data_IF_143418683898
#
_entry.id   IF_143418683898
#
_cell.length_a   1.000
_cell.length_b   1.000
_cell.length_c   1.000
_cell.angle_alpha   90.00
_cell.angle_beta   90.00
_cell.angle_gamma   90.00
#
_symmetry.space_group_name_H-M   'P 1'
#
loop_
_entity.id
_entity.type
_entity.pdbx_description
1 polymer ?
#
# COMPACT_ATOMS: atom_id res chain seq x y z
N UNK A 1 1.03 15.28 28.67
CA UNK A 1 -0.06 14.80 28.07
C UNK A 1 -1.43 15.03 27.75
N UNK A 2 -1.91 14.91 26.67
CA UNK A 2 -3.04 15.34 25.97
C UNK A 2 -2.97 16.17 25.35
N UNK A 3 -1.68 17.00 24.34
CA UNK A 3 -2.44 18.16 23.18
C UNK A 3 -2.68 17.66 21.84
N UNK A 4 -2.08 16.28 21.43
CA UNK A 4 -2.32 15.99 20.20
C UNK A 4 -3.73 15.55 19.83
N UNK A 5 -4.89 14.38 20.70
CA UNK A 5 -5.89 13.92 20.82
C UNK A 5 -6.96 14.71 20.16
N UNK A 6 -6.80 16.28 20.71
CA UNK A 6 -8.25 17.45 20.60
C UNK A 6 -8.33 17.78 19.13
N UNK A 7 -7.42 17.40 17.99
CA UNK A 7 -7.80 18.12 16.82
C UNK A 7 -7.64 16.96 15.53
N UNK A 8 -8.01 16.21 15.80
CA UNK A 8 -8.49 14.85 14.80
C UNK A 8 -9.94 14.80 14.76
N UNK A 9 -10.64 16.31 14.24
CA UNK A 9 -11.76 16.46 14.20
C UNK A 9 -12.21 15.94 12.80
N UNK A 10 -12.98 14.51 12.58
CA UNK A 10 -13.29 14.15 11.62
C UNK A 10 -12.43 13.63 10.35
N UNK A 11 -12.23 12.40 10.88
CA UNK A 11 -10.98 11.59 10.03
C UNK A 11 -11.29 11.69 8.66
N UNK A 12 -12.37 11.55 8.37
CA UNK A 12 -12.46 11.76 6.55
C UNK A 12 -12.08 13.00 6.16
N UNK A 13 -12.04 13.91 6.92
CA UNK A 13 -11.22 15.19 6.00
C UNK A 13 -9.69 14.98 6.37
N UNK A 14 -9.26 14.42 6.60
CA UNK A 14 -7.75 14.42 7.48
C UNK A 14 -6.93 14.83 5.61
N UNK A 15 -5.72 15.66 6.12
CA UNK A 15 -5.20 15.62 4.62
C UNK A 15 -4.13 14.45 4.43
N UNK A 16 -4.04 14.11 3.54
CA UNK A 16 -2.91 13.43 2.83
C UNK A 16 -1.68 13.48 3.55
N UNK A 17 -1.17 14.79 3.44
CA UNK A 17 0.34 15.45 4.20
C UNK A 17 0.04 14.97 5.95
N UNK A 18 -1.12 15.21 6.77
CA UNK A 18 -1.76 15.02 7.96
C UNK A 18 -2.02 16.13 8.27
N UNK A 19 -2.14 15.85 9.73
CA UNK A 19 -2.83 17.14 10.39
C UNK A 19 -2.02 18.62 10.09
N UNK A 20 -0.50 18.00 10.08
CA UNK A 20 0.44 19.57 10.04
C UNK A 20 0.52 19.76 8.81
N UNK A 21 -0.01 19.00 7.70
CA UNK A 21 0.00 19.91 6.56
C UNK A 21 -0.25 21.42 6.08
N UNK A 22 0.57 21.68 5.26
CA UNK A 22 0.77 22.84 5.15
C UNK A 22 -0.46 23.50 4.23
N UNK A 23 -0.73 25.02 3.62
CA UNK A 23 -2.01 25.20 2.79
C UNK A 23 -1.56 24.50 1.61
N UNK A 24 -0.41 24.66 0.98
CA UNK A 24 0.27 24.07 -0.02
C UNK A 24 -0.32 22.59 -0.22
N UNK A 25 0.60 21.78 0.56
CA UNK A 25 0.43 20.41 0.63
C UNK A 25 -1.12 20.17 0.41
N UNK A 26 -2.11 20.70 1.46
CA UNK A 26 -3.42 20.54 1.60
C UNK A 26 -3.91 20.61 -0.23
N UNK A 27 -3.76 21.72 -1.26
CA UNK A 27 -4.00 21.47 -2.46
C UNK A 27 -3.00 20.81 -3.32
N UNK A 28 -2.01 20.23 -2.79
CA UNK A 28 -1.69 18.65 -3.65
C UNK A 28 -2.04 17.82 -3.17
N UNK A 29 -3.00 17.33 -3.17
CA UNK A 29 -3.87 16.33 -2.85
C UNK A 29 -5.51 16.02 -4.12
N UNK A 30 -5.26 15.13 -4.20
CA UNK A 30 -6.83 14.63 -5.01
C UNK A 30 -7.60 13.08 -4.17
N UNK A 31 -9.02 13.19 -4.66
CA UNK A 31 -9.79 11.75 -4.15
C UNK A 31 -10.03 11.43 -5.88
N UNK A 32 -9.90 11.84 -6.99
CA UNK A 32 -9.76 11.25 -8.44
C UNK A 32 -9.19 9.68 -8.23
N UNK A 33 -10.23 8.65 -8.56
CA UNK A 33 -9.50 6.96 -8.85
C UNK A 33 -8.40 7.18 -10.29
N UNK A 34 -7.42 6.44 -9.96
CA UNK A 34 -6.75 6.20 -11.50
C UNK A 34 -7.09 5.53 -12.40
N UNK A 35 -6.57 5.73 -13.91
CA UNK A 35 -7.26 4.84 -14.68
C UNK A 35 -7.75 3.07 -14.58
N UNK A 36 -6.91 2.51 -13.71
CA UNK A 36 -7.44 1.05 -13.30
C UNK A 36 -8.32 1.22 -12.54
N UNK A 37 -8.90 2.33 -11.83
CA UNK A 37 -10.14 2.00 -10.57
C UNK A 37 -11.46 2.45 -11.78
N UNK A 38 -11.19 3.12 -12.38
CA UNK A 38 -12.21 3.28 -12.92
C UNK A 38 -12.87 2.89 -14.22
N UNK A 39 -14.80 2.52 -14.02
CA UNK A 39 -15.15 1.40 -14.76
C UNK A 39 -15.32 2.16 -16.28
N UNK A 40 -15.40 3.28 -16.37
CA UNK A 40 -15.49 4.26 -17.61
C UNK A 40 -14.14 4.63 -18.49
N UNK A 41 -13.13 3.89 -17.93
CA UNK A 41 -11.74 3.50 -18.75
C UNK A 41 -11.55 2.16 -19.84
N UNK A 42 -11.69 3.00 -20.88
CA UNK A 42 -11.17 1.36 -21.87
C UNK A 42 -10.18 0.60 -21.24
N UNK A 43 -10.48 -0.74 -21.87
CA UNK A 43 -8.89 -1.68 -21.23
C UNK A 43 -8.28 -2.19 -22.35
N UNK A 44 -8.34 -1.19 -23.02
CA UNK A 44 -6.73 -1.45 -23.82
C UNK A 44 -5.51 0.01 -22.70
N UNK A 45 -6.71 1.02 -22.43
CA UNK A 45 -5.88 1.75 -21.91
C UNK A 45 -5.12 1.00 -20.56
N UNK A 46 -6.12 0.34 -19.73
CA UNK A 46 -6.10 -0.11 -18.51
C UNK A 46 -4.90 -1.29 -18.66
N UNK A 47 -4.76 -1.59 -19.85
CA UNK A 47 -3.64 -3.05 -20.02
C UNK A 47 -2.35 -2.25 -20.64
N UNK A 48 -2.65 -0.83 -21.06
CA UNK A 48 -1.40 0.45 -21.32
C UNK A 48 -0.36 0.24 -19.80
N UNK A 49 -1.21 0.87 -19.00
CA UNK A 49 -1.04 1.08 -17.67
C UNK A 49 -0.22 -0.14 -16.97
N UNK A 50 -1.04 -1.53 -16.88
CA UNK A 50 -0.48 -2.25 -15.96
C UNK A 50 1.07 -2.47 -16.98
N UNK A 51 1.04 -2.87 -18.41
CA UNK A 51 1.99 -3.01 -19.20
C UNK A 51 3.28 -2.14 -18.63
N UNK A 52 2.91 -0.65 -18.05
CA UNK A 52 3.83 -0.05 -18.45
C UNK A 52 4.51 -0.08 -16.43
N UNK A 53 3.51 -0.30 -15.71
CA UNK A 53 3.64 -0.89 -14.71
C UNK A 53 5.06 -1.95 -14.10
N UNK A 54 4.57 -2.90 -14.78
CA UNK A 54 5.00 -4.38 -14.75
C UNK A 54 6.56 -4.05 -15.67
N UNK A 55 6.64 -3.19 -16.30
CA UNK A 55 8.21 -2.69 -17.33
C UNK A 55 8.91 -1.86 -15.98
N UNK A 56 8.24 -0.80 -15.94
CA UNK A 56 9.24 -0.27 -14.60
C UNK A 56 9.42 -1.01 -13.60
N UNK A 57 8.88 -1.85 -12.79
CA UNK A 57 8.42 -2.54 -11.64
C UNK A 57 9.92 -3.36 -11.94
N UNK A 58 9.78 -4.26 -13.22
CA UNK A 58 11.28 -5.11 -13.16
C UNK A 58 12.50 -4.46 -13.60
N UNK A 59 12.20 -3.11 -14.76
CA UNK A 59 13.57 -2.06 -15.02
C UNK A 59 14.12 -1.98 -13.65
N UNK A 60 13.52 -1.24 -12.52
CA UNK A 60 13.93 -0.60 -11.36
C UNK A 60 14.14 -1.37 -10.12
N UNK A 61 13.88 -2.96 -10.56
CA UNK A 61 13.96 -4.23 -9.53
C UNK A 61 13.05 -4.26 -8.13
N UNK A 62 11.88 -3.34 -8.43
CA UNK A 62 11.21 -2.57 -6.98
C UNK A 62 10.95 -3.77 -6.79
N UNK A 63 9.85 -5.04 -7.10
CA UNK A 63 9.59 -6.24 -6.54
C UNK A 63 10.70 -6.88 -5.78
N UNK A 64 11.97 -6.92 -6.36
CA UNK A 64 12.60 -7.98 -5.37
C UNK A 64 13.38 -6.76 -4.30
N UNK A 65 13.06 -5.20 -4.49
CA UNK A 65 13.48 -4.81 -3.70
C UNK A 65 11.90 -5.20 -2.31
N UNK A 66 11.40 -4.74 -2.54
CA UNK A 66 10.04 -4.78 -1.56
C UNK A 66 10.01 -6.05 -1.53
N UNK A 67 10.14 -7.70 -1.85
CA UNK A 67 10.08 -8.48 -0.84
C UNK A 67 11.52 -9.11 0.25
N UNK A 68 12.63 -8.49 -0.35
CA UNK A 68 13.42 -8.24 0.09
C UNK A 68 13.11 -7.37 1.89
N UNK A 69 12.55 -6.03 1.90
CA UNK A 69 12.21 -5.34 3.18
C UNK A 69 10.95 -6.39 3.56
N UNK A 70 10.23 -6.77 3.05
CA UNK A 70 9.44 -7.68 3.58
C UNK A 70 9.83 -8.93 4.51
N UNK A 71 10.48 -9.99 3.75
CA UNK A 71 11.36 -10.95 4.19
C UNK A 71 12.40 -10.67 5.22
N UNK A 72 12.60 -9.50 5.36
CA UNK A 72 13.63 -9.23 6.60
C UNK A 72 13.16 -8.60 8.01
N UNK A 73 11.29 -8.05 7.72
CA UNK A 73 10.49 -7.98 9.06
C UNK A 73 9.94 -9.46 9.61
N UNK A 74 10.68 -10.41 8.75
CA UNK A 74 10.46 -12.06 9.83
C UNK A 74 11.47 -12.89 9.45
N UNK A 75 12.88 -12.04 9.26
CA UNK A 75 14.08 -12.69 9.28
C UNK A 75 14.00 -13.97 10.61
N UNK A 76 13.37 -14.10 11.39
CA UNK A 76 13.53 -14.42 12.76
C UNK A 76 12.65 -15.76 12.73
N UNK A 77 11.45 -15.51 11.85
CA UNK A 77 10.53 -16.75 11.90
C UNK A 77 10.37 -17.44 10.42
N UNK A 78 11.03 -19.07 11.50
CA UNK A 78 11.05 -19.70 10.23
C UNK A 78 10.50 -20.25 9.08
N UNK A 79 9.32 -20.14 9.59
CA UNK A 79 7.73 -20.48 8.86
C UNK A 79 7.03 -19.74 8.74
N UNK A 80 7.21 -18.24 8.24
CA UNK A 80 6.13 -17.37 8.09
C UNK A 80 4.88 -17.25 7.85
N UNK A 81 3.92 -17.07 7.97
CA UNK A 81 2.34 -16.92 7.38
C UNK A 81 2.55 -15.62 7.28
N UNK A 82 2.77 -15.32 5.50
CA UNK A 82 2.71 -13.44 5.31
C UNK A 82 1.05 -13.25 4.86
N UNK A 83 0.14 -12.53 4.79
CA UNK A 83 -0.86 -11.75 3.96
C UNK A 83 0.08 -10.65 2.97
N UNK A 84 -0.52 -10.74 2.02
CA UNK A 84 -0.60 -9.52 1.06
C UNK A 84 -1.65 -9.10 0.71
N UNK A 85 -2.37 -7.66 1.21
CA UNK A 85 -3.36 -7.09 1.00
C UNK A 85 -3.25 -6.19 -0.35
N UNK A 86 -4.37 -6.28 -1.43
CA UNK A 86 -4.09 -5.72 -2.28
C UNK A 86 -2.95 -6.27 -3.50
N UNK A 87 -2.61 -7.76 -3.46
CA UNK A 87 -1.82 -8.12 -4.12
C UNK A 87 -1.62 -7.68 -5.76
N UNK A 88 -3.05 -7.35 -6.37
CA UNK A 88 -3.00 -7.09 -7.76
C UNK A 88 -2.85 -8.59 -8.92
N UNK A 89 -1.91 -8.53 -9.49
CA UNK A 89 -1.74 -9.64 -10.32
C UNK A 89 -0.48 -10.74 -9.32
N UNK A 90 -0.12 -11.18 -7.98
CA UNK A 90 0.31 -11.71 -6.86
C UNK A 90 2.14 -11.57 -7.44
N UNK A 91 2.33 -10.52 -7.83
CA UNK A 91 3.69 -10.60 -8.28
C UNK A 91 4.77 -10.23 -7.12
N UNK A 92 4.68 -9.43 -5.92
CA UNK A 92 5.57 -9.74 -4.60
C UNK A 92 4.97 -11.36 -4.49
N UNK A 93 3.79 -11.77 -4.27
CA UNK A 93 3.61 -13.08 -3.63
C UNK A 93 4.90 -13.68 -4.05
N UNK A 94 4.65 -13.93 -5.35
CA UNK A 94 5.46 -15.34 -6.05
C UNK A 94 6.98 -15.02 -5.72
N UNK A 95 6.97 -13.85 -6.16
CA UNK A 95 8.58 -13.40 -4.75
C UNK A 95 9.17 -13.75 -4.03
N UNK A 96 7.98 -13.36 -3.04
CA UNK A 96 8.10 -13.90 -1.56
C UNK A 96 8.39 -15.53 -1.02
N UNK A 97 7.26 -16.53 -1.67
CA UNK A 97 7.40 -17.66 -1.97
C UNK A 97 8.72 -18.56 -2.38
N UNK A 98 9.07 -17.74 -3.96
CA UNK A 98 10.67 -18.21 -4.43
C UNK A 98 11.49 -17.99 -3.55
N UNK A 99 11.93 -16.52 -2.81
CA UNK A 99 12.87 -16.19 -2.28
C UNK A 99 12.90 -17.27 -0.17
N UNK A 100 11.80 -17.49 -0.09
CA UNK A 100 11.29 -18.16 1.48
C UNK A 100 11.28 -19.49 1.28
N UNK A 101 12.18 -20.67 1.76
CA UNK A 101 11.65 -21.85 0.93
C UNK A 101 10.27 -22.51 2.17
N UNK A 102 10.16 -22.14 3.05
CA UNK A 102 8.95 -22.10 3.44
C UNK A 102 7.62 -21.11 4.02
N UNK A 103 8.15 -20.22 3.83
CA UNK A 103 6.68 -19.00 4.14
C UNK A 103 5.78 -19.66 3.57
N UNK A 104 4.13 -19.48 4.01
CA UNK A 104 3.01 -19.54 4.21
C UNK A 104 2.42 -18.40 3.05
N UNK A 105 1.96 -18.19 2.15
CA UNK A 105 1.61 -16.34 1.67
C UNK A 105 -0.47 -16.98 1.57
N UNK A 106 -1.30 -16.27 2.11
CA UNK A 106 -2.24 -15.77 1.56
C UNK A 106 -2.18 -13.98 0.71
N UNK A 107 -1.98 -14.77 -0.77
CA UNK A 107 -2.46 -13.24 -1.50
C UNK A 107 -3.65 -12.84 -1.95
N UNK A 108 -4.60 -11.25 -1.35
CA UNK A 108 -5.53 -11.27 -1.29
C UNK A 108 -5.68 -9.57 -2.30
N UNK A 109 -6.89 -9.59 -3.03
CA UNK A 109 -7.70 -8.51 -3.88
C UNK A 109 -8.83 -8.60 -3.02
N UNK A 110 -9.38 -7.24 -3.32
CA UNK A 110 -10.63 -6.77 -3.31
C UNK A 110 -11.25 -6.82 -4.65
N UNK A 111 -10.64 -6.85 -5.81
CA UNK A 111 -11.11 -6.70 -6.99
C UNK A 111 -11.04 -8.26 -7.30
N UNK A 112 -12.21 -8.83 -7.71
CA UNK A 112 -12.61 -10.36 -8.33
C UNK A 112 -11.58 -10.55 -9.40
N UNK A 113 -11.57 -9.94 -10.51
CA UNK A 113 -10.68 -10.24 -11.47
C UNK A 113 -9.05 -10.35 -11.28
N UNK A 114 -8.77 -9.44 -10.25
CA UNK A 114 -7.09 -9.83 -9.44
C UNK A 114 -7.20 -11.34 -9.13
N UNK A 115 -8.25 -11.51 -8.17
CA UNK A 115 -8.21 -12.90 -7.26
C UNK A 115 -7.79 -14.06 -8.71
N UNK A 116 -9.33 -13.80 -9.29
CA UNK A 116 -9.26 -14.73 -10.87
C UNK A 116 -8.25 -14.51 -11.35
N UNK A 117 -7.02 -13.86 -11.93
CA UNK A 117 -6.02 -13.97 -11.97
C UNK A 117 -4.92 -15.18 -11.90
N UNK A 118 -5.10 -14.45 -10.35
CA UNK A 118 -3.52 -14.94 -9.18
C UNK A 118 -4.42 -16.25 -9.29
N UNK A 119 -5.66 -16.79 -8.93
CA UNK A 119 -6.09 -18.53 -8.77
C UNK A 119 -6.23 -18.97 -10.04
N UNK A 120 -6.10 -18.75 -11.30
CA UNK A 120 -6.16 -19.78 -12.34
C UNK A 120 -4.38 -19.29 -13.00
N UNK A 121 -3.10 -18.60 -12.15
CA UNK A 121 -2.07 -18.42 -12.55
C UNK A 121 -1.26 -19.60 -11.92
N UNK A 122 0.12 -18.80 -11.74
CA UNK A 122 1.12 -20.24 -10.77
C UNK A 122 0.78 -19.98 -9.21
N UNK A 123 0.50 -18.94 -8.49
CA UNK A 123 0.18 -18.82 -7.28
C UNK A 123 -1.23 -19.77 -6.75
N UNK A 124 -2.44 -19.47 -7.93
CA UNK A 124 -3.33 -21.05 -7.50
C UNK A 124 -2.38 -22.34 -7.41
N UNK A 125 -1.63 -22.63 -8.02
CA UNK A 125 -1.46 -24.01 -8.36
C UNK A 125 0.03 -23.87 -7.16
N UNK A 126 0.31 -23.03 -6.68
CA UNK A 126 1.52 -23.16 -5.49
C UNK A 126 1.07 -23.80 -3.80
N UNK A 127 2.03 -24.61 -3.71
CA UNK A 127 1.16 -25.84 -2.22
C UNK A 127 1.59 -24.84 -1.14
N UNK A 128 2.01 -23.43 -1.45
CA UNK A 128 2.10 -22.73 0.00
C UNK A 128 1.52 -21.50 -0.45
N UNK A 129 0.57 -21.38 -1.30
CA UNK A 129 0.13 -20.60 -1.32
C UNK A 129 -1.73 -20.46 -1.68
N UNK A 130 -2.11 -19.45 -1.00
CA UNK A 130 -3.29 -19.25 -1.17
C UNK A 130 -4.20 -18.08 -1.71
N UNK A 131 -5.06 -17.63 -2.39
CA UNK A 131 -5.60 -16.61 -3.31
C UNK A 131 -6.98 -16.41 -2.52
N UNK A 132 -7.58 -15.58 -2.09
CA UNK A 132 -9.08 -15.01 -1.86
C UNK A 132 -9.42 -13.87 -2.05
N UNK A 133 -10.25 -13.54 -2.65
CA UNK A 133 -11.02 -12.29 -1.81
C UNK A 133 -11.36 -11.73 -0.54
N UNK A 134 -10.93 -10.63 -0.33
CA UNK A 134 -10.47 -10.00 1.79
C UNK A 134 -10.64 -8.36 1.14
N UNK A 135 -11.77 -8.20 1.81
CA UNK A 135 -11.92 -6.56 2.12
C UNK A 135 -10.91 -6.66 3.26
N UNK A 136 -9.60 -5.40 3.25
CA UNK A 136 -9.15 -5.03 4.19
C UNK A 136 -9.35 -4.18 5.41
N UNK A 137 -10.65 -3.82 4.96
CA UNK A 137 -11.43 -2.96 6.20
C UNK A 137 -11.87 -4.14 7.28
N UNK A 138 -12.40 -5.51 6.63
CA UNK A 138 -13.17 -6.35 7.65
C UNK A 138 -12.29 -7.81 7.56
N UNK A 139 -11.57 -7.99 7.90
CA UNK A 139 -10.38 -9.19 7.28
C UNK A 139 -11.40 -10.61 8.38
N UNK A 140 -11.97 -11.44 7.62
CA UNK A 140 -12.40 -12.49 8.10
C UNK A 140 -11.29 -13.86 8.89
N UNK A 141 -10.43 -13.47 9.46
CA UNK A 141 -9.54 -14.61 10.42
C UNK A 141 -9.03 -14.19 11.61
N UNK A 142 -9.06 -15.18 12.41
CA UNK A 142 -9.00 -14.79 13.65
C UNK A 142 -7.07 -14.26 13.99
N UNK A 143 -7.80 -13.57 15.46
CA UNK A 143 -6.13 -12.46 15.69
C UNK A 143 -4.83 -13.46 15.71
N UNK A 144 -4.16 -12.23 15.28
CA UNK A 144 -2.76 -12.89 15.32
C UNK A 144 -2.42 -13.95 14.59
N UNK A 145 -3.27 -14.41 13.45
CA UNK A 145 -2.73 -15.33 12.76
C UNK A 145 -1.70 -15.60 11.56
N UNK A 146 -1.40 -14.58 11.32
CA UNK A 146 0.19 -13.95 10.42
C UNK A 146 1.16 -13.43 10.73
N UNK A 147 1.88 -13.56 10.84
CA UNK A 147 3.06 -13.21 10.86
C UNK A 147 3.88 -11.72 10.82
N UNK A 148 2.59 -11.32 9.72
CA UNK A 148 3.36 -10.32 8.30
C UNK A 148 1.76 -10.15 7.88
N UNK A 149 1.41 -8.91 7.39
CA UNK A 149 0.84 -8.56 6.66
C UNK A 149 1.52 -7.01 5.93
N UNK A 150 1.72 -7.66 4.77
CA UNK A 150 2.11 -6.54 3.38
C UNK A 150 0.80 -5.79 2.60
N UNK A 151 1.29 -4.40 2.66
CA UNK A 151 0.19 -3.75 1.61
C UNK A 151 1.46 -2.74 1.22
N UNK A 152 1.51 -2.90 -0.49
CA UNK A 152 2.25 -2.65 -1.39
C UNK A 152 1.75 -1.83 -2.41
N UNK A 153 2.05 -0.37 -2.52
CA UNK A 153 2.17 0.59 -3.59
C UNK A 153 0.03 0.48 -3.52
N UNK A 154 -0.22 0.43 -2.72
CA UNK A 154 -2.33 0.03 -2.72
C UNK A 154 -2.68 0.45 -1.51
N UNK A 155 -2.14 1.13 -0.05
CA UNK A 155 -2.60 2.00 0.83
C UNK A 155 -3.11 3.12 0.26
N UNK A 156 -2.56 4.51 -0.59
CA UNK A 156 -3.15 5.24 -0.62
C UNK A 156 -4.30 5.19 -1.84
N UNK A 157 -5.48 3.84 -2.29
CA UNK A 157 -6.05 3.91 -2.70
C UNK A 157 -7.46 4.04 -1.34
N UNK A 158 -7.24 3.88 0.02
CA UNK A 158 -7.98 3.81 0.80
C UNK A 158 -8.18 5.97 1.07
N UNK A 159 -9.59 5.70 1.72
CA UNK A 159 -9.97 7.09 2.09
C UNK A 159 -9.48 7.42 3.50
N UNK A 160 -9.33 8.14 4.07
CA UNK A 160 -9.15 8.86 5.50
C UNK A 160 -9.59 8.01 6.29
N UNK A 161 -11.13 7.28 6.14
CA UNK A 161 -11.99 7.41 6.91
C UNK A 161 -11.60 5.24 7.36
N UNK A 162 -10.92 4.75 5.43
CA UNK A 162 -10.80 3.58 6.01
C UNK A 162 -9.36 3.23 6.29
N UNK A 163 -8.70 3.51 6.06
CA UNK A 163 -7.25 3.78 6.36
C UNK A 163 -6.45 3.29 7.95
N UNK A 164 -7.84 4.00 9.36
CA UNK A 164 -7.56 3.49 10.32
C UNK A 164 -7.95 1.84 10.15
N UNK A 165 -9.04 1.68 9.84
CA UNK A 165 -9.95 0.88 10.11
C UNK A 165 -9.09 -0.68 9.49
N UNK A 166 -7.95 -0.35 8.01
CA UNK A 166 -7.23 -1.13 7.73
C UNK A 166 -6.28 -1.57 8.64
N UNK A 167 -6.10 -0.24 9.26
CA UNK A 167 -4.79 -0.40 10.42
C UNK A 167 -5.32 -0.98 11.41
N UNK A 168 -6.26 -1.07 12.08
CA UNK A 168 -7.03 -1.59 13.29
C UNK A 168 -7.09 -3.32 13.22
N UNK A 169 -7.63 -3.90 11.58
CA UNK A 169 -7.70 -4.81 11.04
C UNK A 169 -6.74 -5.73 10.83
N UNK A 170 -6.03 -5.24 10.49
CA UNK A 170 -4.39 -5.66 10.03
C UNK A 170 -3.71 -6.11 11.13
N UNK A 171 -3.40 -5.05 12.00
CA UNK A 171 -2.80 -5.61 13.21
C UNK A 171 -3.19 -6.17 14.19
N UNK A 172 -4.69 -6.38 14.24
CA UNK A 172 -5.22 -7.58 14.78
C UNK A 172 -5.11 -8.83 14.33
N UNK A 173 -5.07 -9.01 13.04
CA UNK A 173 -4.70 -10.48 12.45
C UNK A 173 -3.03 -10.67 12.40
N UNK A 174 -2.70 -9.59 12.07
CA UNK A 174 -0.98 -10.04 11.83
C UNK A 174 -0.09 -9.05 13.13
N UNK A 175 1.04 -10.05 13.58
CA UNK A 175 2.13 -9.46 14.47
C UNK A 175 2.82 -8.24 13.88
N UNK A 176 3.03 -7.90 12.94
CA UNK A 176 3.21 -6.56 12.00
C UNK A 176 2.70 -6.21 10.70
N UNK A 177 2.17 -4.76 10.52
CA UNK A 177 1.45 -4.47 9.15
C UNK A 177 2.82 -3.74 8.72
N UNK A 178 3.02 -4.48 7.21
CA UNK A 178 4.23 -3.08 6.43
C UNK A 178 3.62 -2.68 5.15
N UNK A 179 4.03 -1.18 5.43
CA UNK A 179 3.45 -0.55 4.17
C UNK A 179 4.39 -0.13 3.30
N UNK A 180 4.26 -0.82 2.25
CA UNK A 180 5.36 0.11 1.24
C UNK A 180 4.43 1.12 0.25
N UNK A 181 4.89 2.09 0.58
CA UNK A 181 3.76 3.21 -0.74
C UNK A 181 5.09 4.26 -1.22
N UNK A 182 3.96 4.59 -2.10
CA UNK A 182 5.30 5.95 -2.76
C UNK A 182 5.25 7.23 -2.10
N UNK A 183 6.49 7.78 -2.11
CA UNK A 183 7.25 8.62 -1.17
C UNK A 183 6.30 9.83 -1.09
N UNK A 184 5.43 10.68 -0.13
CA UNK A 184 5.03 12.04 -0.36
C UNK A 184 6.31 13.00 0.30
N UNK A 185 7.43 13.61 -0.43
CA UNK A 185 8.12 14.47 -0.26
C UNK A 185 8.00 15.94 0.73
N UNK A 186 7.84 16.58 1.34
CA UNK A 186 7.48 18.06 1.62
C UNK A 186 7.35 18.80 0.03
N UNK A 187 6.67 19.79 0.45
CA UNK A 187 5.34 20.82 -0.79
C UNK A 187 6.86 20.85 -2.35
N UNK A 188 7.64 21.32 -1.89
CA UNK A 188 8.77 21.88 -2.92
C UNK A 188 9.06 20.79 -3.65
N UNK A 189 9.28 19.91 -3.08
CA UNK A 189 10.13 18.59 -4.28
C UNK A 189 8.69 17.98 -4.76
N UNK A 190 7.75 17.80 -3.80
CA UNK A 190 6.67 17.27 -4.34
C UNK A 190 5.66 17.92 -6.06
N UNK A 191 6.06 19.15 -5.39
CA UNK A 191 5.81 20.34 -6.79
C UNK A 191 6.74 20.33 -8.07
N UNK A 192 8.05 19.92 -7.84
CA UNK A 192 8.96 19.61 -9.02
C UNK A 192 8.62 18.14 -9.67
N UNK A 193 8.48 17.31 -8.54
CA UNK A 193 8.37 15.81 -9.23
C UNK A 193 6.64 16.27 -10.23
N UNK A 194 5.99 16.64 -9.37
CA UNK A 194 4.63 16.79 -10.46
C UNK A 194 4.61 17.25 -11.73
N UNK A 195 5.54 18.72 -11.55
CA UNK A 195 5.89 19.90 -12.79
C UNK A 195 6.80 18.70 -13.81
N UNK A 196 7.64 17.74 -13.04
CA UNK A 196 8.65 16.57 -13.97
C UNK A 196 7.07 15.77 -14.63
N UNK A 197 6.12 14.97 -14.59
CA UNK A 197 5.19 14.33 -14.83
C UNK A 197 4.49 14.42 -15.94
N UNK A 198 3.58 15.67 -15.48
CA UNK A 198 2.51 16.72 -15.66
C UNK A 198 2.37 16.55 -17.29
N UNK A 199 3.39 17.23 -17.73
CA UNK A 199 3.85 17.22 -19.41
C UNK A 199 3.36 15.82 -19.68
N UNK A 200 3.94 14.33 -19.34
CA UNK A 200 3.37 13.36 -20.15
C UNK A 200 1.93 13.05 -19.87
N UNK A 201 1.86 13.15 -18.51
CA UNK A 201 0.37 12.62 -18.07
C UNK A 201 -0.67 12.12 -19.00
N UNK A 202 -0.85 13.62 -20.05
CA UNK A 202 -1.78 13.26 -21.15
C UNK A 202 -1.81 12.34 -22.03
N UNK A 203 -0.45 12.04 -22.13
CA UNK A 203 -0.01 10.84 -23.04
C UNK A 203 0.45 10.12 -22.84
N UNK A 204 0.75 9.48 -21.36
CA UNK A 204 1.18 8.15 -20.58
C UNK A 204 0.11 8.05 -19.91
N UNK A 205 -0.58 6.92 -20.25
CA UNK A 205 -1.36 6.73 -19.24
C UNK A 205 -0.76 5.86 -17.76
N UNK A 206 0.05 5.20 -17.81
CA UNK A 206 1.26 4.78 -16.40
C UNK A 206 1.48 6.51 -15.70
N UNK A 207 2.18 7.36 -16.49
CA UNK A 207 2.55 8.87 -15.83
C UNK A 207 0.88 9.54 -14.90
N UNK A 208 0.21 9.38 -15.98
CA UNK A 208 -1.76 9.91 -15.46
C UNK A 208 -1.61 9.44 -13.69
N UNK A 209 -1.90 8.17 -14.19
CA UNK A 209 -2.03 7.13 -12.51
C UNK A 209 -0.79 7.06 -11.65
N UNK A 210 0.08 7.55 -12.11
CA UNK A 210 1.41 8.23 -10.90
C UNK A 210 1.23 9.29 -10.59
N UNK A 211 1.08 10.03 -11.23
CA UNK A 211 0.54 11.49 -10.44
C UNK A 211 -0.66 11.33 -9.73
N UNK A 212 -1.75 10.92 -10.25
CA UNK A 212 -2.78 10.49 -9.21
C UNK A 212 -2.48 10.00 -8.05
N UNK A 213 -1.79 8.93 -8.17
CA UNK A 213 -0.95 7.88 -6.90
C UNK A 213 -0.02 8.71 -5.96
N UNK A 214 0.53 9.82 -6.87
CA UNK A 214 1.59 10.70 -6.08
C UNK A 214 0.25 11.60 -5.13
N UNK A 215 -0.88 12.12 -5.53
CA UNK A 215 -1.34 13.41 -4.90
C UNK A 215 -2.09 12.22 -3.99
N UNK A 216 -2.85 10.72 -3.97
CA UNK A 216 -3.13 10.50 -2.86
C UNK A 216 -2.35 9.77 -2.08
N UNK A 217 -0.99 9.73 -2.20
CA UNK A 217 -0.45 8.87 -0.70
C UNK A 217 -0.25 10.02 0.45
N UNK A 218 -0.34 9.39 1.31
CA UNK A 218 0.05 9.53 2.76
C UNK A 218 1.25 10.03 3.05
N UNK A 219 1.42 11.14 3.84
CA UNK A 219 2.62 11.80 3.90
C UNK A 219 3.22 10.85 5.74
N UNK A 220 4.34 10.81 6.03
CA UNK A 220 4.61 10.46 7.69
C UNK A 220 3.55 11.08 8.33
N UNK A 221 3.36 12.16 8.39
CA UNK A 221 2.65 12.74 9.52
C UNK A 221 0.73 12.38 9.52
N UNK A 222 0.46 11.99 8.36
CA UNK A 222 -0.63 11.54 8.39
C UNK A 222 -0.77 10.04 8.74
N UNK A 223 -0.03 9.23 8.38
CA UNK A 223 0.17 7.78 8.80
C UNK A 223 0.36 7.51 10.31
N UNK A 224 1.47 8.40 11.16
CA UNK A 224 1.28 8.50 12.66
C UNK A 224 -0.41 8.95 13.08
N UNK A 225 -1.18 9.85 12.23
CA UNK A 225 -2.27 10.12 12.79
C UNK A 225 -3.47 9.02 12.32
N UNK A 226 -3.47 8.24 11.73
CA UNK A 226 -4.12 7.17 10.72
C UNK A 226 -4.06 6.03 12.39
N UNK A 227 -2.57 5.78 12.31
CA UNK A 227 -2.48 4.82 13.46
C UNK A 227 -2.59 4.84 15.01
N UNK A 228 -2.55 5.88 15.51
CA UNK A 228 -3.44 6.61 16.32
C UNK A 228 -4.85 6.75 16.44
N UNK A 229 -5.54 7.09 15.49
CA UNK A 229 -6.86 7.17 15.48
C UNK A 229 -7.39 5.62 15.10
N UNK A 230 -6.76 4.82 14.74
CA UNK A 230 -6.79 3.36 14.39
C UNK A 230 -7.24 2.75 16.03
N UNK A 231 -5.77 2.73 16.85
CA UNK A 231 -5.67 2.38 18.01
C UNK A 231 -4.49 2.82 18.59
N UNK A 232 -4.35 3.61 19.64
CA UNK A 232 -3.51 4.49 19.86
C UNK A 232 -2.11 3.47 20.85
N UNK A 233 -2.63 1.92 20.79
CA UNK A 233 -1.62 0.98 21.32
C UNK A 233 -0.59 0.72 20.27
N UNK A 234 -0.99 0.58 19.18
CA UNK A 234 -0.12 0.89 17.88
C UNK A 234 1.10 1.38 17.73
N UNK A 235 2.38 1.07 17.97
CA UNK A 235 3.72 1.45 17.20
C UNK A 235 3.89 1.60 15.97
N UNK A 236 4.52 2.62 15.35
CA UNK A 236 4.71 3.08 13.99
C UNK A 236 5.98 3.34 13.68
N UNK A 237 6.84 2.64 13.30
CA UNK A 237 7.74 3.02 12.87
C UNK A 237 7.95 3.13 11.25
N UNK A 238 8.82 4.44 10.82
CA UNK A 238 8.61 5.27 9.50
C UNK A 238 10.16 5.20 8.80
N UNK A 239 10.96 4.42 7.76
CA UNK A 239 11.51 4.57 7.17
C UNK A 239 11.30 5.20 5.71
N UNK A 240 11.79 6.18 5.79
CA UNK A 240 12.14 7.20 4.57
C UNK A 240 13.27 7.69 3.92
N UNK A 241 13.40 7.92 2.68
CA UNK A 241 14.49 8.71 1.94
C UNK A 241 13.86 9.24 1.01
N UNK A 242 14.89 10.29 0.65
CA UNK A 242 14.63 11.16 -0.49
C UNK A 242 14.11 10.45 -1.79
N UNK A 243 14.81 9.15 -2.06
CA UNK A 243 14.60 8.71 -3.37
C UNK A 243 14.12 7.16 -3.00
N UNK A 244 13.39 7.19 -1.93
CA UNK A 244 13.38 5.52 -1.55
C UNK A 244 12.03 5.48 -1.28
N UNK A 245 11.13 4.74 -1.52
CA UNK A 245 9.45 4.23 -1.10
C UNK A 245 9.72 4.38 0.39
N UNK A 246 8.28 5.50 0.45
CA UNK A 246 7.87 5.62 2.34
C UNK A 246 7.57 3.69 2.11
N UNK A 247 8.21 3.49 3.96
CA UNK A 247 8.07 2.48 4.56
C UNK A 247 7.32 2.41 5.59
N UNK A 248 6.36 2.07 6.35
CA UNK A 248 5.75 1.67 7.56
C UNK A 248 5.94 0.38 8.36
N UNK A 249 6.25 0.66 9.26
CA UNK A 249 5.73 -0.89 10.06
C UNK A 249 5.56 -0.03 11.51
N UNK A 250 4.08 -1.34 11.78
CA UNK A 250 3.06 -1.11 12.65
C UNK A 250 2.88 -2.11 13.59
N UNK A 251 3.03 -2.11 14.67
CA UNK A 251 2.82 -3.29 15.50
C UNK A 251 1.99 -2.75 16.36
N UNK A 252 1.32 -3.97 17.25
CA UNK A 252 0.57 -3.79 18.90
C UNK A 252 1.58 -3.86 19.79
N UNK A 253 1.39 -3.33 20.39
CA UNK A 253 2.16 -3.04 22.39
C UNK A 253 1.61 -4.66 22.53
#
# INVERSE_FOLDING_TARGET
MNYMAREIGDIDRMPRGGPDASCVDRLLQTDRLEYLDRDDVDDDVKRSVLRGLEWSGDFFGNTDKFARIALDEVADVPDPRILELGAGHGALSRKLLEWHPTAELTATDVELPSVQAMATGELGAHPRATVREMDATAIDVPDRHFDLAVFVLAFHHLSPSQAPQVIAETTRVADKLLIIDLPRPPWPLHLIRLATMLPFAPWIPMVHDGVISSLRTYGPSALRALAAHADPAIDIELRSGLMSPQIAVLSRR
#
